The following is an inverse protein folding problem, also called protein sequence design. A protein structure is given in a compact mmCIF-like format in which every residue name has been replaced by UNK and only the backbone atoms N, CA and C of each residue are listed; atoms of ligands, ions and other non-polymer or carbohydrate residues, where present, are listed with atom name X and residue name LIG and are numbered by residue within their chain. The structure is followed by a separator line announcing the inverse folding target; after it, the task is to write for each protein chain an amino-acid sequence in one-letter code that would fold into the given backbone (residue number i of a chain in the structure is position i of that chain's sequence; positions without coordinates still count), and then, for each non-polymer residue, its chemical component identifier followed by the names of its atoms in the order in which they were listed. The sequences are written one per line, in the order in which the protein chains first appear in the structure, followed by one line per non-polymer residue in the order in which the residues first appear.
data_IF_738603523929
#
_entry.id   IF_738603523929
#
_cell.length_a   1.000
_cell.length_b   1.000
_cell.length_c   1.000
_cell.angle_alpha   90.00
_cell.angle_beta   90.00
_cell.angle_gamma   90.00
#
_symmetry.space_group_name_H-M   'P 1'
#
loop_
_entity.id
_entity.type
_entity.pdbx_description
1 polymer ?
#
# COMPACT_ATOMS: atom_id res chain seq x y z
N UNK A 1 -18.01 3.44 5.66
CA UNK A 1 -16.86 2.59 4.77
C UNK A 1 -18.24 1.16 4.97
N UNK A 2 -18.49 0.77 3.75
CA UNK A 2 -19.08 -0.34 3.56
C UNK A 2 -18.83 -1.41 3.55
N UNK A 3 -19.24 -2.55 4.37
CA UNK A 3 -18.68 -3.91 5.06
C UNK A 3 -18.73 -4.58 3.41
N UNK A 4 -17.72 -5.21 3.73
CA UNK A 4 -16.45 -6.17 2.64
C UNK A 4 -17.55 -6.94 2.14
N UNK A 5 -18.91 -7.51 2.49
CA UNK A 5 -19.63 -8.76 2.21
C UNK A 5 -21.03 -7.64 1.22
N UNK A 6 -21.35 -6.15 1.76
CA UNK A 6 -21.98 -5.72 0.78
C UNK A 6 -21.30 -5.61 -0.57
N UNK A 7 -20.51 -5.58 -1.13
CA UNK A 7 -19.40 -5.03 -2.11
C UNK A 7 -19.58 -6.32 -2.79
N UNK A 8 -19.35 -7.83 -2.24
CA UNK A 8 -19.62 -8.82 -3.05
C UNK A 8 -21.43 -8.68 -3.33
N UNK A 9 -21.89 -9.04 -2.16
CA UNK A 9 -23.31 -8.99 -2.77
C UNK A 9 -24.01 -8.24 -3.48
N UNK A 10 -23.31 -6.57 -3.86
CA UNK A 10 -23.55 -5.87 -5.21
C UNK A 10 -23.05 -6.51 -6.36
N UNK A 11 -21.84 -6.71 -6.30
CA UNK A 11 -21.12 -7.59 -7.36
C UNK A 11 -22.17 -8.73 -8.11
N UNK A 12 -22.58 -9.77 -6.86
CA UNK A 12 -23.26 -10.99 -7.50
C UNK A 12 -24.80 -10.17 -8.47
N UNK A 13 -25.44 -9.46 -7.62
CA UNK A 13 -26.66 -8.87 -8.07
C UNK A 13 -26.43 -8.06 -9.10
N UNK A 14 -25.78 -7.33 -9.37
CA UNK A 14 -25.37 -6.23 -10.95
C UNK A 14 -25.09 -7.62 -11.91
N UNK A 15 -24.08 -8.83 -11.59
CA UNK A 15 -23.89 -9.59 -12.72
C UNK A 15 -25.25 -10.28 -13.21
N UNK A 16 -25.84 -10.63 -12.00
CA UNK A 16 -27.18 -11.64 -12.18
C UNK A 16 -28.26 -10.74 -13.10
N UNK A 17 -28.13 -8.86 -12.66
CA UNK A 17 -28.87 -8.22 -13.63
C UNK A 17 -28.21 -8.19 -15.02
N UNK A 18 -26.90 -8.54 -15.58
CA UNK A 18 -26.51 -8.20 -16.63
C UNK A 18 -26.73 -9.92 -17.53
N UNK A 19 -26.68 -10.67 -16.88
CA UNK A 19 -27.39 -11.38 -17.41
C UNK A 19 -28.97 -11.59 -18.25
N UNK A 20 -29.46 -11.14 -17.38
CA UNK A 20 -30.95 -10.68 -17.77
C UNK A 20 -30.99 -9.86 -18.91
N UNK A 21 -30.63 -8.83 -19.05
CA UNK A 21 -30.61 -7.80 -19.87
C UNK A 21 -29.93 -8.49 -21.14
N UNK A 22 -29.07 -9.37 -21.14
CA UNK A 22 -28.71 -10.38 -22.28
C UNK A 22 -29.65 -11.02 -23.11
N UNK A 23 -30.81 -11.65 -22.04
CA UNK A 23 -31.87 -12.67 -22.28
C UNK A 23 -32.92 -11.67 -22.64
N UNK A 24 -33.05 -10.39 -22.69
CA UNK A 24 -33.70 -8.98 -22.99
C UNK A 24 -33.32 -8.42 -24.36
N UNK A 25 -32.12 -8.87 -24.99
CA UNK A 25 -31.49 -8.04 -25.98
C UNK A 25 -31.12 -6.87 -25.79
N UNK A 26 -30.88 -6.52 -24.25
CA UNK A 26 -30.37 -5.04 -24.11
C UNK A 26 -28.78 -5.17 -24.07
N UNK A 27 -27.88 -5.63 -25.35
CA UNK A 27 -26.78 -6.45 -25.52
C UNK A 27 -25.41 -5.11 -24.38
N UNK A 28 -26.38 -3.35 -24.98
CA UNK A 28 -25.22 -2.28 -24.38
C UNK A 28 -25.15 -2.17 -22.59
N UNK A 29 -26.41 -2.73 -22.57
CA UNK A 29 -26.68 -2.63 -20.95
C UNK A 29 -26.21 -3.76 -19.94
N UNK A 30 -25.89 -4.96 -20.63
CA UNK A 30 -25.53 -6.24 -20.25
C UNK A 30 -24.09 -5.75 -19.95
N UNK A 31 -23.42 -5.03 -21.12
CA UNK A 31 -21.91 -4.92 -20.97
C UNK A 31 -21.30 -3.65 -19.76
N UNK A 32 -22.24 -3.07 -20.33
CA UNK A 32 -21.94 -1.76 -18.91
C UNK A 32 -22.35 -2.60 -17.34
N UNK A 33 -23.29 -3.21 -17.04
CA UNK A 33 -23.76 -4.00 -15.82
C UNK A 33 -22.36 -5.04 -15.73
N UNK A 34 -21.38 -5.53 -16.40
CA UNK A 34 -20.42 -6.52 -16.50
C UNK A 34 -19.60 -5.64 -15.95
N UNK A 35 -18.73 -4.44 -16.45
CA UNK A 35 -18.05 -3.64 -15.99
C UNK A 35 -18.22 -3.55 -14.71
N UNK A 36 -19.53 -2.77 -14.38
CA UNK A 36 -19.79 -2.31 -13.12
C UNK A 36 -19.87 -3.25 -11.79
N UNK A 37 -20.23 -4.24 -12.08
CA UNK A 37 -19.60 -5.63 -10.99
C UNK A 37 -18.40 -6.04 -11.37
N UNK A 38 -17.24 -5.56 -12.02
CA UNK A 38 -16.19 -5.60 -12.30
C UNK A 38 -15.20 -4.84 -11.06
N UNK A 39 -16.16 -3.67 -11.38
CA UNK A 39 -15.83 -2.56 -10.27
C UNK A 39 -16.01 -2.67 -9.06
N UNK A 40 -17.04 -3.66 -8.67
CA UNK A 40 -17.44 -3.70 -7.17
C UNK A 40 -16.10 -4.80 -6.79
N UNK A 41 -16.34 -5.90 -7.36
CA UNK A 41 -15.10 -6.79 -7.39
C UNK A 41 -13.77 -6.08 -7.39
N UNK A 42 -13.44 -5.13 -8.04
CA UNK A 42 -11.87 -4.09 -7.40
C UNK A 42 -12.01 -3.66 -6.48
N UNK A 43 -12.99 -2.84 -6.17
CA UNK A 43 -13.33 -2.47 -4.90
C UNK A 43 -13.39 -3.34 -3.30
N UNK A 44 -13.94 -4.50 -4.12
CA UNK A 44 -13.09 -5.77 -2.39
C UNK A 44 -11.89 -5.43 -2.49
N UNK A 45 -10.92 -5.66 -3.30
CA UNK A 45 -10.04 -6.41 -3.27
C UNK A 45 -9.10 -4.56 -3.05
N UNK A 46 -9.22 -3.99 -3.57
CA UNK A 46 -8.84 -2.73 -3.26
C UNK A 46 -9.46 -1.74 -2.73
N UNK A 47 -9.15 -1.20 -1.00
CA UNK A 47 -10.02 -0.61 -0.10
C UNK A 47 -9.76 1.17 -0.70
N UNK A 48 -11.02 1.07 -0.94
CA UNK A 48 -10.86 2.80 -1.88
C UNK A 48 -10.01 3.88 -0.85
N UNK A 49 -10.42 3.70 0.79
CA UNK A 49 -9.35 4.63 1.69
C UNK A 49 -8.05 4.34 1.92
N UNK A 50 -7.89 3.45 1.30
CA UNK A 50 -6.42 3.17 1.13
C UNK A 50 -5.43 3.35 0.23
N UNK A 51 -6.41 3.42 -1.22
CA UNK A 51 -6.04 4.22 -2.40
C UNK A 51 -6.03 5.44 -2.19
N UNK A 52 -6.91 5.86 -1.76
CA UNK A 52 -6.91 7.44 -1.72
C UNK A 52 -5.71 8.24 -0.38
N UNK A 53 -5.32 7.24 0.10
CA UNK A 53 -4.28 7.91 0.87
C UNK A 53 -2.93 7.00 0.42
N UNK A 54 -2.85 6.81 -0.38
CA UNK A 54 -1.60 6.31 -1.39
C UNK A 54 -1.41 7.48 -2.31
N UNK A 55 -2.70 7.57 -3.47
CA UNK A 55 -2.55 9.06 -3.93
C UNK A 55 -1.96 10.23 -2.86
N UNK A 56 -2.46 10.18 -2.10
CA UNK A 56 -2.14 11.94 -1.42
C UNK A 56 -0.77 11.34 -0.88
N UNK A 57 -0.87 10.33 -0.45
CA UNK A 57 0.79 10.13 -0.26
C UNK A 57 1.96 10.70 -1.26
N UNK A 58 1.24 10.16 -2.29
CA UNK A 58 2.36 10.20 -3.87
C UNK A 58 2.51 11.40 -3.88
N UNK A 59 1.49 12.42 -3.84
CA UNK A 59 1.25 13.82 -4.04
C UNK A 59 1.94 15.14 -3.04
N UNK A 60 3.06 14.03 -1.74
CA UNK A 60 3.11 14.53 -0.69
C UNK A 60 2.41 15.33 0.32
N UNK A 61 1.07 15.14 0.20
CA UNK A 61 0.01 15.62 1.10
C UNK A 61 -0.37 14.62 2.34
N UNK A 62 0.84 15.16 2.74
CA UNK A 62 0.81 13.54 4.33
C UNK A 62 -0.48 14.44 5.20
N UNK A 63 -0.88 15.75 5.30
CA UNK A 63 -1.81 16.25 6.28
C UNK A 63 -2.95 15.35 5.52
N UNK A 64 -3.60 15.45 4.45
CA UNK A 64 -4.62 14.70 3.53
C UNK A 64 -4.34 13.42 3.83
N UNK A 65 -3.34 12.54 3.74
CA UNK A 65 -2.79 11.12 3.71
C UNK A 65 -3.72 10.67 5.36
N UNK A 66 -3.02 11.28 6.38
CA UNK A 66 -3.24 11.06 7.57
C UNK A 66 -4.92 11.42 7.75
N UNK A 67 -5.32 12.18 6.98
CA UNK A 67 -6.80 12.15 7.27
C UNK A 67 -7.66 10.94 6.47
N UNK A 68 -7.62 10.72 5.92
CA UNK A 68 -7.83 9.47 4.88
C UNK A 68 -7.48 8.13 5.87
N UNK A 69 -6.18 7.95 6.17
CA UNK A 69 -5.78 6.91 7.15
C UNK A 69 -6.64 6.55 8.30
N UNK A 70 -7.14 7.64 9.47
CA UNK A 70 -7.67 7.97 10.30
C UNK A 70 -9.60 7.64 10.07
N UNK A 71 -9.65 7.60 9.04
CA UNK A 71 -11.11 6.68 8.72
C UNK A 71 -10.80 5.32 9.05
N UNK A 72 -10.39 4.71 8.91
CA UNK A 72 -9.80 2.96 9.29
C UNK A 72 -9.67 3.17 10.50
N UNK A 73 -10.89 2.50 10.99
CA UNK A 73 -10.88 2.39 13.06
C UNK A 73 -10.34 1.69 13.30
N UNK A 74 -10.43 0.17 12.51
CA UNK A 74 -9.39 -1.19 13.37
C UNK A 74 -8.77 -1.87 11.87
N UNK A 75 -7.91 -1.54 10.91
CA UNK A 75 -6.82 -1.95 9.81
C UNK A 75 -7.00 -3.75 9.86
N UNK A 76 -7.19 -3.88 10.88
CA UNK A 76 -6.84 -5.71 11.17
C UNK A 76 -7.73 -6.15 11.14
N UNK A 77 -9.12 -5.44 11.01
CA UNK A 77 -10.61 -6.52 10.98
C UNK A 77 -11.12 -5.98 9.60
N UNK A 78 -10.83 -4.47 8.98
CA UNK A 78 -10.85 -3.99 7.79
C UNK A 78 -10.60 -4.31 6.82
N UNK A 79 -9.46 -4.81 6.49
CA UNK A 79 -8.08 -4.32 5.71
C UNK A 79 -7.93 -5.91 5.67
N UNK A 80 -7.66 -6.78 4.26
CA UNK A 80 -6.38 -7.73 3.80
C UNK A 80 -5.29 -7.63 4.88
N UNK A 81 -4.40 -8.35 4.80
CA UNK A 81 -3.18 -8.65 5.46
C UNK A 81 -2.32 -7.56 4.33
N UNK A 82 -2.14 -8.06 3.35
CA UNK A 82 -1.84 -7.15 2.30
C UNK A 82 -1.56 -5.77 2.59
N UNK A 83 -3.12 -5.33 2.27
CA UNK A 83 -3.45 -4.12 2.81
C UNK A 83 -3.17 -3.80 4.02
N UNK A 84 -3.23 -4.60 5.17
CA UNK A 84 -2.41 -4.18 6.38
C UNK A 84 -1.17 -3.56 6.60
N UNK A 85 -0.26 -4.41 5.39
CA UNK A 85 0.85 -4.22 5.21
C UNK A 85 1.22 -2.64 4.55
N UNK A 86 0.13 -2.15 3.45
CA UNK A 86 0.34 -1.05 2.90
C UNK A 86 -0.15 0.11 3.89
N UNK A 87 -1.07 -0.56 4.58
CA UNK A 87 -1.80 0.73 5.57
C UNK A 87 -0.19 0.95 6.43
N UNK A 88 0.56 0.10 7.12
CA UNK A 88 1.47 0.54 7.97
C UNK A 88 2.56 1.12 7.02
N UNK A 89 2.91 0.63 5.67
CA UNK A 89 3.26 1.26 5.24
C UNK A 89 3.49 2.56 4.69
N UNK A 90 2.57 3.09 4.80
CA UNK A 90 1.95 4.37 4.67
C UNK A 90 1.70 5.28 6.29
N UNK A 91 1.76 4.61 7.21
CA UNK A 91 1.52 5.46 8.41
C UNK A 91 2.85 5.61 8.73
N UNK A 92 4.31 4.78 8.15
CA UNK A 92 5.52 4.14 8.27
C UNK A 92 6.23 6.01 7.71
N UNK A 93 5.86 6.10 6.61
CA UNK A 93 5.85 7.18 6.02
C UNK A 93 5.99 8.67 6.67
N UNK A 94 4.29 8.68 6.57
CA UNK A 94 4.06 9.92 7.18
C UNK A 94 4.55 10.22 9.00
N UNK A 95 4.54 8.99 9.87
CA UNK A 95 5.17 9.56 11.01
C UNK A 95 7.03 9.20 11.01
N UNK A 96 7.81 8.95 9.56
CA UNK A 96 9.05 9.32 9.55
C UNK A 96 9.44 10.85 9.87
N UNK A 97 8.63 11.58 9.64
CA UNK A 97 8.83 13.29 9.51
C UNK A 97 8.77 13.51 10.98
N UNK A 98 7.98 12.85 12.03
CA UNK A 98 7.98 13.03 13.38
C UNK A 98 8.33 12.44 14.74
N UNK A 99 8.47 10.88 13.74
CA UNK A 99 8.66 10.11 15.40
C UNK A 99 9.43 8.86 14.59
N UNK A 100 10.75 8.58 14.24
CA UNK A 100 11.69 7.63 13.68
C UNK A 100 11.15 6.17 14.64
N UNK A 101 11.29 6.55 15.83
CA UNK A 101 10.76 4.98 16.49
C UNK A 101 9.60 4.77 16.33
N UNK A 102 8.52 5.19 16.21
CA UNK A 102 6.69 4.87 16.01
C UNK A 102 7.34 4.24 14.58
N UNK A 103 7.88 5.02 13.52
CA UNK A 103 8.20 5.14 12.34
C UNK A 103 8.56 3.64 11.89
N UNK A 104 9.89 3.29 12.40
CA UNK A 104 10.38 1.75 12.26
C UNK A 104 9.36 1.23 12.09
N UNK A 105 8.45 0.95 13.78
CA UNK A 105 7.28 -0.04 14.36
C UNK A 105 6.56 -0.42 12.95
N UNK A 106 6.30 0.73 12.06
CA UNK A 106 4.93 0.66 11.56
C UNK A 106 5.73 -0.20 9.54
N UNK A 107 7.32 0.32 9.43
CA UNK A 107 7.79 -0.39 8.28
C UNK A 107 7.74 -1.49 8.81
N UNK A 108 8.43 -2.06 9.82
CA UNK A 108 8.68 -3.50 10.13
C UNK A 108 7.90 -4.29 10.28
N UNK A 109 6.14 -3.84 10.95
CA UNK A 109 5.20 -4.54 10.56
C UNK A 109 4.59 -4.37 8.89
N UNK A 110 5.19 -3.69 7.90
CA UNK A 110 4.68 -3.19 6.72
C UNK A 110 5.12 -4.72 6.12
N UNK A 111 6.81 -4.88 6.36
CA UNK A 111 7.86 -5.70 5.71
C UNK A 111 7.22 -7.31 6.06
N UNK A 112 6.85 -7.57 7.38
CA UNK A 112 6.40 -8.89 7.89
C UNK A 112 5.05 -8.57 7.38
N UNK A 113 4.44 -8.38 6.98
CA UNK A 113 3.28 -8.41 6.47
C UNK A 113 3.07 -8.90 5.24
N UNK A 114 4.06 -8.18 3.92
CA UNK A 114 4.67 -8.15 2.68
C UNK A 114 3.67 -7.05 1.85
N UNK A 115 4.49 -6.59 0.95
CA UNK A 115 3.55 -5.46 0.19
C UNK A 115 3.67 -6.49 -1.19
N UNK A 116 2.56 -6.09 -1.90
CA UNK A 116 2.26 -6.99 -3.52
C UNK A 116 3.66 -6.27 -4.41
N UNK A 117 4.02 -5.28 -4.58
CA UNK A 117 5.29 -4.77 -5.40
C UNK A 117 6.39 -5.01 -5.09
N UNK A 118 7.32 -5.47 -5.32
CA UNK A 118 8.46 -5.58 -5.53
C UNK A 118 9.37 -4.21 -4.97
N UNK A 119 8.72 -2.96 -6.15
CA UNK A 119 9.10 -1.73 -5.07
C UNK A 119 9.06 -1.08 -4.28
N UNK A 120 7.41 -1.52 -3.67
CA UNK A 120 6.82 -0.58 -2.55
C UNK A 120 8.09 -1.35 -1.19
N UNK A 121 8.08 -2.95 -1.72
CA UNK A 121 8.80 -3.66 -0.09
C UNK A 121 10.54 -3.07 -0.52
N UNK A 122 10.87 -2.86 -1.46
CA UNK A 122 12.43 -2.22 -1.69
C UNK A 122 12.35 -0.43 -1.23
N UNK A 123 11.12 0.21 -1.24
CA UNK A 123 10.68 1.11 -0.54
C UNK A 123 10.64 1.45 1.18
N UNK A 124 9.98 0.50 1.75
CA UNK A 124 10.20 0.05 3.27
C UNK A 124 11.34 0.08 3.77
N UNK A 125 12.27 -1.02 2.95
CA UNK A 125 13.10 -1.59 3.45
C UNK A 125 14.29 -0.45 3.49
N UNK A 126 14.06 0.73 2.26
CA UNK A 126 15.45 1.68 2.47
C UNK A 126 15.08 2.63 3.54
N UNK A 127 13.75 2.61 3.81
CA UNK A 127 13.03 3.52 4.85
C UNK A 127 13.54 3.15 6.11
N UNK A 128 13.26 2.06 6.45
CA UNK A 128 13.99 1.71 7.53
C UNK A 128 15.48 1.60 7.50
N UNK A 129 16.65 1.27 6.59
CA UNK A 129 17.47 1.19 6.10
C UNK A 129 18.38 2.91 6.90
N UNK A 130 17.41 3.61 6.30
CA UNK A 130 17.41 5.71 6.80
C UNK A 130 17.45 5.38 8.49
N UNK A 131 16.47 5.21 8.89
CA UNK A 131 16.12 4.91 10.23
C UNK A 131 17.38 4.60 11.05
N UNK A 132 17.69 2.51 10.45
CA UNK A 132 18.72 2.52 11.42
C UNK A 132 20.07 2.73 11.20
N UNK A 133 20.35 3.85 9.92
CA UNK A 133 21.82 5.07 10.12
C UNK A 133 21.31 5.97 10.65
N UNK A 134 20.55 6.30 11.51
CA UNK A 134 20.25 7.06 12.11
C UNK A 134 20.32 6.91 13.45
N UNK A 135 19.61 5.70 13.99
CA UNK A 135 20.09 4.96 14.98
C UNK A 135 21.74 4.26 14.91
N UNK A 136 22.46 4.55 14.47
CA UNK A 136 23.52 3.93 14.22
C UNK A 136 23.94 2.38 14.28
N UNK A 137 22.55 2.13 14.04
CA UNK A 137 22.69 0.29 13.71
C UNK A 137 23.50 -0.31 12.53
N UNK A 138 24.77 0.34 12.25
CA UNK A 138 25.59 -0.13 10.71
C UNK A 138 25.16 -1.26 9.85
N UNK A 139 25.18 -2.20 11.27
CA UNK A 139 25.18 -3.47 10.03
C UNK A 139 23.57 -4.06 9.76
N UNK A 140 22.77 -3.21 10.55
CA UNK A 140 21.01 -3.40 10.01
C UNK A 140 21.13 -2.82 8.72
N UNK A 141 21.54 -1.68 8.58
CA UNK A 141 21.22 -0.91 7.62
C UNK A 141 22.02 -1.01 6.27
N UNK A 142 23.25 -1.67 6.39
CA UNK A 142 23.67 -2.42 5.73
C UNK A 142 22.93 -4.02 5.16
N UNK A 143 22.26 -4.85 5.59
CA UNK A 143 21.57 -5.76 5.11
C UNK A 143 20.35 -5.23 4.89
N UNK A 144 19.79 -4.34 4.87
CA UNK A 144 18.54 -3.78 4.50
C UNK A 144 18.84 -3.08 2.88
N UNK A 145 20.12 -2.52 3.11
CA UNK A 145 20.66 -1.51 1.82
C UNK A 145 20.49 -2.80 0.82
N UNK A 146 21.30 -3.43 1.16
CA UNK A 146 21.48 -4.99 0.27
C UNK A 146 20.43 -5.41 -0.44
N UNK A 147 19.05 -5.82 0.63
CA UNK A 147 18.30 -5.96 -0.12
C UNK A 147 16.92 -5.52 -0.26
N UNK A 148 17.11 -4.24 -0.26
CA UNK A 148 16.30 -3.06 -1.35
C UNK A 148 16.96 -3.05 -2.75
N UNK A 149 18.33 -3.00 -2.57
CA UNK A 149 18.86 -3.31 -3.65
C UNK A 149 18.14 -4.66 -4.96
N UNK A 150 18.30 -5.72 -3.82
CA UNK A 150 18.19 -6.93 -4.37
C UNK A 150 16.72 -6.99 -5.16
N UNK A 151 15.36 -6.15 -5.00
CA UNK A 151 14.38 -5.78 -4.70
C UNK A 151 14.07 -4.69 -6.28
N UNK A 152 14.75 -3.78 -6.16
CA UNK A 152 15.07 -2.39 -7.28
C UNK A 152 15.49 -3.47 -7.98
N UNK A 153 15.18 -4.09 -9.15
CA UNK A 153 15.12 -4.90 -10.71
C UNK A 153 15.21 -3.79 -11.68
N UNK A 154 14.45 -2.24 -11.47
CA UNK A 154 14.50 -1.32 -12.43
C UNK A 154 15.58 -0.42 -11.79
N UNK A 155 16.49 -0.69 -10.92
CA UNK A 155 16.87 0.65 -10.56
C UNK A 155 16.49 1.93 -10.24
N UNK A 156 15.92 2.29 -10.47
CA UNK A 156 15.10 3.56 -9.60
C UNK A 156 15.39 4.22 -8.50
N UNK A 157 15.61 3.38 -7.59
CA UNK A 157 16.64 3.59 -6.23
C UNK A 157 17.52 3.47 -5.74
N UNK A 158 18.69 3.13 -7.13
CA UNK A 158 19.75 3.11 -7.46
C UNK A 158 21.14 4.12 -6.98
N UNK A 159 20.56 5.58 -7.19
CA UNK A 159 21.68 6.52 -6.87
C UNK A 159 20.76 6.80 -5.36
N UNK A 160 19.64 6.79 -4.79
CA UNK A 160 19.20 7.04 -3.45
C UNK A 160 20.57 5.83 -2.73
N UNK A 161 20.13 4.49 -2.70
CA UNK A 161 21.06 3.43 -2.20
C UNK A 161 22.44 3.55 -2.27
N UNK A 162 23.02 3.87 -3.47
CA UNK A 162 24.76 4.47 -3.47
C UNK A 162 25.41 5.69 -1.99
N UNK A 163 23.75 6.73 -2.62
CA UNK A 163 23.99 7.41 -1.14
C UNK A 163 24.17 7.15 -0.31
N UNK A 164 23.55 6.76 0.34
CA UNK A 164 23.21 6.05 1.18
C UNK A 164 23.95 4.97 2.08
N UNK A 165 24.52 4.27 1.43
CA UNK A 165 26.27 3.63 1.41
C UNK A 165 27.26 4.10 2.01
N UNK A 166 27.07 4.89 0.81
CA UNK A 166 28.11 6.24 1.00
C UNK A 166 28.39 6.95 2.42
N UNK A 167 27.07 7.41 2.87
CA UNK A 167 27.09 7.98 4.34
C UNK A 167 27.37 6.48 5.15
N UNK A 168 26.83 5.76 4.85
CA UNK A 168 27.24 4.48 6.00
C UNK A 168 28.67 4.09 6.55
N UNK A 169 29.66 4.16 5.30
CA UNK A 169 31.00 3.93 5.72
C UNK A 169 31.43 5.34 6.26
N UNK A 170 30.59 6.76 6.28
CA UNK A 170 31.48 7.56 7.20
C UNK A 170 30.85 7.61 9.32
N UNK A 171 29.51 6.64 8.89
CA UNK A 171 28.99 6.18 10.72
C UNK A 171 29.99 5.11 11.14
#
# INVERSE_FOLDING_TARGET
MFPKFIKIGLAILTLGYAVYQFTEEFIGNGIALIFLSGMFVFLYYKNEILLFAFLRMRKQDFQGTERWLNRIKNPESALTTKQVGYYNFIRGVITSQSNLTQAEKYFRKAISLGLNMKHDMAMAKLSLAGIAMQKRRKREATTLLKEAKKLDKQGIMGEQIKLMQQQLKRI
#
